data_IF_816245236470
#
_entry.id   IF_816245236470
#
_cell.length_a   1.000
_cell.length_b   1.000
_cell.length_c   1.000
_cell.angle_alpha   90.00
_cell.angle_beta   90.00
_cell.angle_gamma   90.00
#
_symmetry.space_group_name_H-M   'P 1'
#
loop_
_entity.id
_entity.type
_entity.pdbx_description
1 polymer ?
#
# COMPACT_ATOMS: atom_id res chain seq x y z
N UNK A 1 26.73 -11.54 4.51
CA UNK A 1 25.14 -10.90 4.88
C UNK A 1 24.81 -9.84 4.13
N UNK A 2 25.37 -8.26 4.84
CA UNK A 2 24.66 -6.94 4.05
C UNK A 2 24.96 -6.60 3.02
N UNK A 3 26.09 -7.18 2.37
CA UNK A 3 26.56 -7.06 1.14
C UNK A 3 25.94 -7.53 -0.32
N UNK A 4 25.12 -8.70 0.27
CA UNK A 4 24.37 -9.67 -0.44
C UNK A 4 23.06 -8.55 -0.92
N UNK A 5 22.74 -8.07 -0.32
CA UNK A 5 21.15 -6.90 0.07
C UNK A 5 21.26 -5.42 -0.59
N UNK A 6 20.27 -5.31 -0.63
CA UNK A 6 20.39 -3.61 -1.11
C UNK A 6 21.04 -2.82 0.14
N UNK A 7 21.55 -1.95 0.00
CA UNK A 7 21.92 -0.93 1.28
C UNK A 7 20.75 -0.44 1.95
N UNK A 8 19.31 -0.25 1.55
CA UNK A 8 18.10 -0.12 1.95
C UNK A 8 17.13 -0.81 2.50
N UNK A 9 17.34 -2.44 2.50
CA UNK A 9 16.66 -3.19 3.45
C UNK A 9 17.21 -3.06 4.76
N UNK A 10 18.72 -3.36 5.18
CA UNK A 10 18.69 -2.91 6.29
C UNK A 10 18.05 -1.41 7.22
N UNK A 11 18.82 -0.70 6.27
CA UNK A 11 19.28 0.94 6.83
C UNK A 11 17.11 1.19 7.05
N UNK A 12 16.28 0.85 6.28
CA UNK A 12 15.10 1.53 6.73
C UNK A 12 14.81 0.27 7.23
N UNK A 13 14.69 -0.71 7.82
CA UNK A 13 14.74 -1.72 8.94
C UNK A 13 14.97 -0.58 10.47
N UNK A 14 16.27 0.06 10.19
CA UNK A 14 16.48 0.56 11.94
C UNK A 14 15.81 1.76 11.66
N UNK A 15 15.53 2.84 10.68
CA UNK A 15 15.09 3.46 10.40
C UNK A 15 12.92 3.98 10.98
N UNK A 16 12.93 2.35 10.71
CA UNK A 16 11.51 1.71 11.05
C UNK A 16 11.10 1.42 12.26
N UNK A 17 12.01 1.13 12.77
CA UNK A 17 12.01 0.84 14.39
C UNK A 17 12.28 2.21 15.18
N UNK A 18 12.95 3.19 14.90
CA UNK A 18 13.41 4.35 15.57
C UNK A 18 11.56 4.64 15.40
N UNK A 19 11.32 5.14 14.21
CA UNK A 19 9.26 5.16 14.46
C UNK A 19 8.63 4.61 15.04
N UNK A 20 8.96 2.97 15.68
CA UNK A 20 8.06 2.06 16.32
C UNK A 20 8.43 2.85 17.59
N UNK A 21 10.12 2.91 18.19
CA UNK A 21 10.20 3.71 19.13
C UNK A 21 9.84 5.03 19.42
N UNK A 22 9.47 5.63 18.97
CA UNK A 22 9.41 6.88 18.60
C UNK A 22 7.22 7.19 18.81
N UNK A 23 6.85 6.02 18.40
CA UNK A 23 5.02 6.01 18.52
C UNK A 23 5.00 5.58 19.78
N UNK A 24 5.77 4.70 20.43
CA UNK A 24 5.46 3.52 21.66
C UNK A 24 6.08 4.82 23.07
N UNK A 25 6.62 5.68 22.84
CA UNK A 25 7.20 6.18 23.44
C UNK A 25 6.12 7.68 23.80
N UNK A 26 5.20 7.98 22.86
CA UNK A 26 4.08 8.61 22.90
C UNK A 26 3.08 8.30 23.00
N UNK A 27 3.14 6.66 23.33
CA UNK A 27 1.59 5.78 24.12
C UNK A 27 0.56 5.57 22.83
N UNK A 28 1.33 5.79 21.32
CA UNK A 28 0.32 5.96 20.11
C UNK A 28 0.51 4.08 20.01
N UNK A 29 1.83 3.31 20.25
CA UNK A 29 1.44 2.19 20.38
C UNK A 29 2.05 1.29 20.92
N UNK A 30 2.05 -0.07 20.62
CA UNK A 30 3.11 -1.05 21.91
C UNK A 30 4.16 -1.02 21.64
N UNK A 31 5.01 -1.70 22.77
CA UNK A 31 6.45 -1.92 22.52
C UNK A 31 6.99 -2.64 21.42
N UNK A 32 7.75 -2.50 20.35
CA UNK A 32 8.35 -3.05 19.61
C UNK A 32 8.48 -4.40 19.24
N UNK A 33 8.08 -5.18 18.18
CA UNK A 33 8.33 -6.53 18.06
C UNK A 33 8.83 -6.80 16.64
N UNK A 34 10.19 -7.64 16.94
CA UNK A 34 11.03 -8.02 15.70
C UNK A 34 10.10 -8.59 14.75
N UNK A 35 10.40 -7.97 13.32
CA UNK A 35 9.74 -8.76 12.28
C UNK A 35 9.70 -10.68 12.32
N UNK A 36 8.85 -11.47 11.75
CA UNK A 36 8.42 -12.51 11.45
C UNK A 36 8.54 -12.80 9.75
N UNK A 37 9.81 -13.74 9.62
CA UNK A 37 9.56 -14.32 8.14
C UNK A 37 7.96 -14.72 7.66
N UNK A 38 7.47 -14.40 6.85
CA UNK A 38 6.38 -14.60 5.60
C UNK A 38 5.29 -13.74 6.40
N UNK A 39 5.47 -13.07 7.38
CA UNK A 39 4.54 -12.18 7.89
C UNK A 39 4.78 -10.56 7.21
N UNK A 40 3.91 -10.30 6.61
CA UNK A 40 4.57 -8.66 6.22
C UNK A 40 5.70 -8.50 5.26
N UNK A 41 6.02 -9.57 4.44
CA UNK A 41 7.70 -9.76 4.26
C UNK A 41 7.47 -8.28 2.90
N UNK A 42 8.61 -7.41 3.47
CA UNK A 42 8.34 -5.97 2.87
C UNK A 42 10.06 -5.63 2.71
N UNK A 43 10.42 -5.15 1.84
CA UNK A 43 11.33 -3.97 1.69
C UNK A 43 11.22 -2.65 0.92
N UNK A 44 12.29 -1.94 0.95
CA UNK A 44 11.68 -0.76 0.38
C UNK A 44 12.87 -0.23 -0.28
N UNK A 45 13.38 0.47 -1.31
CA UNK A 45 14.06 0.92 -1.94
C UNK A 45 14.30 2.80 -2.23
N UNK A 46 14.94 3.59 -2.14
CA UNK A 46 14.99 4.74 -1.91
C UNK A 46 16.18 5.35 -3.02
N UNK A 47 16.06 6.79 -3.04
CA UNK A 47 17.35 7.33 -3.59
C UNK A 47 18.00 7.03 -4.87
N UNK A 48 17.00 6.61 -5.91
CA UNK A 48 17.45 6.48 -7.27
C UNK A 48 18.45 4.89 -7.34
N UNK A 49 18.50 3.95 -6.30
CA UNK A 49 18.91 2.62 -6.14
C UNK A 49 18.00 1.43 -7.19
N UNK A 50 17.15 1.90 -8.22
CA UNK A 50 16.15 1.35 -8.80
C UNK A 50 16.02 2.05 -10.23
N UNK A 51 15.64 1.41 -10.80
CA UNK A 51 15.05 1.87 -12.36
C UNK A 51 13.74 1.02 -12.82
N UNK A 52 13.25 2.26 -13.81
CA UNK A 52 11.89 1.58 -14.33
C UNK A 52 12.24 1.65 -15.50
N UNK A 53 11.64 0.95 -16.19
CA UNK A 53 11.53 0.62 -17.86
C UNK A 53 9.92 -0.02 -18.44
N UNK A 54 9.09 0.89 -18.43
CA UNK A 54 7.71 0.28 -19.03
C UNK A 54 7.32 -0.73 -17.60
N UNK A 55 7.38 -1.62 -18.27
CA UNK A 55 6.54 -3.04 -16.95
C UNK A 55 7.61 -3.96 -16.48
N UNK A 56 8.77 -2.76 -16.65
CA UNK A 56 10.23 -3.66 -15.28
C UNK A 56 10.52 -2.50 -14.58
N UNK A 57 10.98 -3.72 -13.65
CA UNK A 57 12.02 -2.67 -12.15
C UNK A 57 13.35 -3.35 -12.66
N UNK A 58 14.33 -2.36 -12.44
CA UNK A 58 15.71 -2.84 -11.87
C UNK A 58 15.92 -2.54 -10.49
N UNK A 59 16.18 -4.30 -9.37
CA UNK A 59 15.90 -3.68 -8.37
C UNK A 59 17.53 -4.41 -8.15
N UNK A 60 18.27 -3.85 -7.18
CA UNK A 60 19.89 -4.38 -7.01
C UNK A 60 19.71 -5.30 -6.63
N UNK A 61 21.30 -6.40 -7.36
CA UNK A 61 21.59 -7.67 -7.05
C UNK A 61 20.64 -8.53 -7.74
N UNK A 62 19.06 -7.93 -7.91
CA UNK A 62 17.95 -9.10 -8.91
C UNK A 62 18.23 -8.40 -10.04
N UNK A 63 18.50 -7.42 -10.60
CA UNK A 63 18.55 -6.80 -11.67
C UNK A 63 17.10 -6.64 -12.69
N UNK A 64 16.43 -6.81 -13.56
CA UNK A 64 15.26 -6.35 -13.96
C UNK A 64 14.23 -7.55 -13.95
N UNK A 65 12.70 -7.31 -13.35
CA UNK A 65 12.13 -8.17 -12.61
C UNK A 65 10.89 -7.47 -13.56
N UNK A 66 10.22 -8.24 -14.40
CA UNK A 66 8.67 -8.15 -15.20
C UNK A 66 7.58 -7.74 -14.00
N UNK A 67 6.73 -6.79 -13.94
CA UNK A 67 6.27 -6.16 -13.52
C UNK A 67 4.84 -6.37 -14.29
N UNK A 68 3.09 -6.39 -13.51
CA UNK A 68 2.54 -6.48 -14.63
C UNK A 68 1.81 -5.35 -15.21
N UNK A 69 2.25 -4.51 -14.46
CA UNK A 69 1.60 -2.91 -15.17
C UNK A 69 2.77 -1.73 -15.42
N UNK A 70 2.57 -0.95 -16.00
CA UNK A 70 3.09 -0.07 -16.65
C UNK A 70 3.14 1.15 -15.61
N UNK A 71 3.99 1.83 -14.60
CA UNK A 71 3.62 3.43 -13.59
C UNK A 71 2.64 4.27 -14.97
N UNK A 72 1.65 4.22 -13.85
CA UNK A 72 0.38 5.32 -14.18
C UNK A 72 0.48 6.58 -14.23
N UNK A 73 1.75 7.66 -13.38
CA UNK A 73 2.03 8.40 -13.31
C UNK A 73 3.69 9.08 -13.80
N UNK A 74 3.44 10.06 -14.46
CA UNK A 74 4.57 10.89 -15.14
C UNK A 74 5.03 11.81 -13.57
N UNK A 75 6.44 11.80 -13.13
CA UNK A 75 6.77 12.58 -12.23
C UNK A 75 8.35 12.25 -11.77
N UNK A 76 8.77 12.73 -10.64
CA UNK A 76 10.08 12.37 -10.27
C UNK A 76 9.43 11.06 -8.99
N UNK A 77 10.27 9.54 -9.32
CA UNK A 77 10.38 8.89 -8.97
C UNK A 77 10.83 9.04 -6.98
N UNK A 78 10.36 8.04 -6.31
CA UNK A 78 10.62 8.44 -4.90
C UNK A 78 11.60 7.54 -4.29
N UNK A 79 10.46 6.76 -4.06
CA UNK A 79 10.40 5.28 -3.71
C UNK A 79 10.19 4.59 -3.79
N UNK A 80 10.28 2.74 -3.89
CA UNK A 80 9.74 1.95 -4.42
C UNK A 80 9.85 0.75 -3.25
N UNK A 81 8.55 0.33 -2.77
CA UNK A 81 8.43 -0.78 -1.64
C UNK A 81 7.75 -1.73 -2.32
N UNK A 82 8.72 -2.96 -2.47
CA UNK A 82 8.37 -4.26 -2.82
C UNK A 82 7.93 -5.32 -1.16
N UNK A 83 6.47 -5.46 -1.75
CA UNK A 83 5.87 -6.64 -0.68
C UNK A 83 4.99 -7.66 -0.84
N UNK A 84 4.95 -8.57 0.26
CA UNK A 84 4.48 -10.11 -0.59
C UNK A 84 3.01 -10.21 0.12
N UNK A 85 2.02 -10.21 -0.44
CA UNK A 85 0.30 -10.20 -0.23
C UNK A 85 0.25 -11.63 -0.59
N UNK A 86 -0.79 -12.86 -0.13
CA UNK A 86 -1.54 -13.33 -0.58
C UNK A 86 -0.27 -14.17 -1.63
N UNK A 87 0.87 -14.24 -1.25
CA UNK A 87 1.46 -15.27 -1.64
C UNK A 87 2.49 -14.68 -2.83
N UNK A 88 1.74 -13.28 -3.41
CA UNK A 88 2.68 -12.96 -4.90
C UNK A 88 3.12 -11.31 -4.34
N UNK A 89 4.15 -10.90 -5.18
CA UNK A 89 5.07 -9.84 -4.92
C UNK A 89 4.42 -8.51 -5.15
N UNK A 90 4.06 -7.50 -4.78
CA UNK A 90 4.12 -6.36 -5.24
C UNK A 90 5.03 -5.34 -5.01
N UNK A 91 4.62 -4.16 -6.15
CA UNK A 91 5.79 -2.79 -5.72
C UNK A 91 4.80 -1.58 -5.70
N UNK A 92 5.08 -1.58 -4.79
CA UNK A 92 4.40 0.31 -4.55
C UNK A 92 5.53 1.51 -5.14
N UNK A 93 5.20 2.72 -5.86
CA UNK A 93 5.98 3.73 -6.19
C UNK A 93 5.42 4.55 -5.76
N UNK A 94 6.23 5.36 -5.30
CA UNK A 94 5.87 6.64 -4.71
C UNK A 94 6.85 7.49 -5.60
N UNK A 95 5.59 8.31 -6.35
CA UNK A 95 5.77 9.57 -7.37
C UNK A 95 5.74 10.94 -6.82
N UNK A 96 6.61 11.93 -6.79
CA UNK A 96 6.48 13.24 -6.45
C UNK A 96 5.83 13.64 -8.21
N UNK A 97 4.49 13.97 -8.69
CA UNK A 97 4.03 14.24 -9.23
C UNK A 97 3.57 15.86 -9.03
N UNK A 98 3.73 16.98 -10.04
CA UNK A 98 3.47 18.03 -10.24
C UNK A 98 1.99 18.77 -9.60
N UNK A 99 2.03 19.54 -8.93
CA UNK A 99 0.93 19.98 -8.51
C UNK A 99 0.17 19.88 -9.47
N UNK A 100 -1.08 19.36 -9.47
CA UNK A 100 -2.18 19.93 -10.92
C UNK A 100 -3.27 21.37 -10.46
N UNK A 101 -2.39 22.04 -9.83
CA UNK A 101 -2.87 23.33 -9.53
C UNK A 101 -3.14 24.62 -10.33
N UNK A 102 -3.42 24.01 -11.69
CA UNK A 102 -3.46 24.69 -12.86
C UNK A 102 -5.03 24.26 -13.24
N UNK A 103 -5.40 23.86 -12.28
CA UNK A 103 -7.45 23.25 -12.39
C UNK A 103 -8.07 24.71 -12.31
N UNK A 104 -8.63 25.13 -13.28
CA UNK A 104 -9.24 26.82 -13.43
C UNK A 104 -9.48 26.70 -12.13
N UNK A 105 -9.22 28.08 -11.31
CA UNK A 105 -9.63 28.67 -10.22
C UNK A 105 -11.20 28.74 -10.58
N UNK A 106 -12.12 28.05 -9.50
CA UNK A 106 -13.99 27.81 -9.89
C UNK A 106 -13.91 29.37 -10.06
N UNK A 107 -15.07 29.35 -11.29
CA UNK A 107 -15.59 30.46 -11.32
C UNK A 107 -16.51 31.32 -10.56
N UNK A 108 -16.97 30.73 -9.79
CA UNK A 108 -17.77 31.18 -9.00
C UNK A 108 -16.93 30.36 -7.55
N UNK A 109 -17.44 31.71 -6.60
CA UNK A 109 -17.16 31.37 -5.12
C UNK A 109 -18.44 30.71 -4.01
N UNK A 110 -18.56 29.97 -5.03
CA UNK A 110 -19.92 28.99 -4.04
C UNK A 110 -19.29 27.80 -3.24
N UNK A 111 -19.22 27.94 -1.63
CA UNK A 111 -18.92 26.87 -1.15
C UNK A 111 -20.26 25.70 -1.14
N UNK A 112 -19.47 24.44 -1.66
CA UNK A 112 -20.60 23.50 -0.99
C UNK A 112 -20.07 22.48 -0.51
N UNK A 113 -21.19 22.58 0.52
CA UNK A 113 -21.05 21.22 1.76
C UNK A 113 -20.86 19.89 1.16
N UNK A 114 -20.25 19.16 1.58
CA UNK A 114 -19.97 17.82 1.39
C UNK A 114 -20.16 16.90 2.29
N UNK A 115 -21.45 16.14 2.91
CA UNK A 115 -21.60 15.32 3.57
C UNK A 115 -21.20 13.82 2.87
N UNK A 116 -19.89 12.81 3.71
CA UNK A 116 -19.84 12.25 2.96
C UNK A 116 -20.30 10.75 4.42
N UNK A 117 -21.19 9.70 3.46
CA UNK A 117 -21.87 8.78 4.09
C UNK A 117 -21.57 7.76 3.68
N UNK A 118 -22.31 6.65 3.94
CA UNK A 118 -22.20 5.09 4.20
C UNK A 118 -23.03 4.65 3.15
N UNK A 119 -24.72 5.27 3.01
CA UNK A 119 -25.38 4.45 1.87
C UNK A 119 -25.33 5.50 0.77
N UNK A 120 -24.94 7.02 0.88
CA UNK A 120 -24.28 7.79 -0.74
C UNK A 120 -23.02 7.72 -0.14
N UNK A 121 -21.77 7.65 -1.12
CA UNK A 121 -20.36 8.30 -0.98
C UNK A 121 -20.66 9.56 -0.60
N UNK A 122 -21.16 10.64 -1.48
CA UNK A 122 -21.26 11.95 -0.89
C UNK A 122 -22.65 12.98 -1.49
N UNK A 123 -23.24 13.21 -0.54
CA UNK A 123 -24.05 14.21 -0.59
C UNK A 123 -23.97 16.15 -0.84
N UNK A 124 -23.88 16.58 -1.98
CA UNK A 124 -24.10 17.81 -1.76
C UNK A 124 -24.86 18.57 -1.40
N UNK A 125 -24.64 20.05 -1.19
CA UNK A 125 -25.59 20.99 -0.20
C UNK A 125 -26.13 21.53 -1.81
N UNK A 126 -25.91 21.16 -2.85
CA UNK A 126 -26.62 21.57 -3.89
C UNK A 126 -27.98 20.31 -4.25
N UNK A 127 -28.47 19.51 -3.26
CA UNK A 127 -28.86 18.31 -3.58
C UNK A 127 -28.47 17.24 -4.56
N UNK A 128 -27.45 17.25 -5.47
CA UNK A 128 -26.90 16.20 -6.04
C UNK A 128 -26.53 14.91 -4.81
N UNK A 129 -26.54 13.78 -5.09
CA UNK A 129 -26.01 12.52 -4.22
C UNK A 129 -25.14 11.76 -5.25
N UNK A 130 -23.77 11.81 -4.85
CA UNK A 130 -22.99 10.93 -5.64
C UNK A 130 -23.36 9.07 -5.15
N UNK A 131 -23.24 8.23 -5.36
CA UNK A 131 -23.49 7.16 -5.25
C UNK A 131 -22.17 6.13 -5.13
N UNK A 132 -22.04 5.45 -4.04
CA UNK A 132 -21.02 4.98 -3.65
C UNK A 132 -20.84 3.27 -4.51
N UNK A 133 -19.27 3.18 -4.48
CA UNK A 133 -19.14 1.98 -4.90
C UNK A 133 -20.07 0.97 -3.61
N UNK A 134 -20.61 -0.33 -4.15
CA UNK A 134 -20.81 -1.17 -2.67
C UNK A 134 -20.11 -2.28 -2.22
N UNK A 135 -19.17 -2.70 -2.77
CA UNK A 135 -18.37 -3.77 -3.31
C UNK A 135 -18.77 -4.83 -1.75
N UNK A 136 -18.26 -4.10 -0.56
CA UNK A 136 -18.37 -4.75 0.33
C UNK A 136 -20.05 -5.37 1.03
N UNK A 137 -20.72 -5.39 0.51
CA UNK A 137 -21.82 -6.06 0.53
C UNK A 137 -22.11 -6.86 0.09
N UNK A 138 -21.57 -6.85 -1.72
CA UNK A 138 -21.77 -7.91 -2.40
C UNK A 138 -20.33 -8.71 -1.94
N UNK A 139 -19.41 -8.81 -1.62
CA UNK A 139 -18.12 -9.35 -1.33
C UNK A 139 -18.16 -10.48 0.34
N UNK A 140 -19.23 -9.20 1.24
CA UNK A 140 -18.98 -10.02 2.86
C UNK A 140 -19.54 -11.37 2.83
N UNK A 141 -19.90 -11.60 1.96
CA UNK A 141 -20.92 -12.87 1.91
C UNK A 141 -19.52 -13.68 1.60
N UNK A 142 -18.72 -13.62 0.34
CA UNK A 142 -17.80 -13.99 0.46
C UNK A 142 -16.20 -14.39 1.27
N UNK A 143 -16.21 -13.48 1.67
CA UNK A 143 -15.12 -12.57 2.78
C UNK A 143 -15.41 -13.77 4.16
N UNK A 144 -17.14 -14.00 4.73
CA UNK A 144 -17.34 -14.32 5.42
C UNK A 144 -17.08 -15.69 5.57
N UNK A 145 -17.22 -16.24 4.35
CA UNK A 145 -17.18 -18.19 3.61
C UNK A 145 -15.98 -18.68 3.45
N UNK A 146 -14.68 -17.76 3.41
CA UNK A 146 -13.60 -17.58 3.01
C UNK A 146 -12.83 -17.71 5.08
N UNK A 147 -13.24 -16.77 5.39
CA UNK A 147 -12.57 -16.45 6.41
C UNK A 147 -13.07 -17.71 7.33
N UNK A 148 -14.35 -18.22 7.51
CA UNK A 148 -14.79 -19.41 7.90
C UNK A 148 -14.01 -21.02 7.64
N UNK A 149 -13.96 -21.08 6.10
CA UNK A 149 -12.72 -21.99 5.65
C UNK A 149 -11.74 -22.15 6.33
N UNK A 150 -10.67 -20.97 6.32
CA UNK A 150 -9.22 -20.68 7.36
C UNK A 150 -9.27 -21.15 8.75
N UNK A 151 -11.04 -20.83 8.99
CA UNK A 151 -10.53 -20.82 10.40
C UNK A 151 -11.09 -22.53 11.08
N UNK A 152 -11.44 -23.30 10.03
CA UNK A 152 -11.66 -24.83 10.37
C UNK A 152 -10.61 -25.42 9.98
N UNK A 153 -9.65 -24.92 9.13
CA UNK A 153 -8.61 -25.80 8.97
C UNK A 153 -7.01 -25.90 10.13
N UNK A 154 -6.41 -26.60 10.56
CA UNK A 154 -5.39 -27.22 11.50
C UNK A 154 -4.55 -25.55 10.96
N UNK A 155 -4.47 -25.26 12.44
CA UNK A 155 -3.28 -23.97 11.93
C UNK A 155 -2.24 -24.48 11.77
N UNK A 156 -1.28 -23.76 10.83
CA UNK A 156 0.06 -23.78 10.25
C UNK A 156 0.04 -24.96 8.67
N UNK A 157 -1.03 -25.82 8.81
CA UNK A 157 -1.20 -27.00 8.05
C UNK A 157 -1.10 -26.12 6.66
N UNK A 158 -0.50 -27.02 5.42
CA UNK A 158 -0.70 -26.65 4.09
C UNK A 158 -1.90 -26.20 3.59
N UNK A 159 -2.89 -26.89 4.31
CA UNK A 159 -4.10 -27.02 3.38
C UNK A 159 -5.00 -25.52 3.77
N UNK A 160 -4.40 -25.01 4.96
CA UNK A 160 -4.51 -23.58 5.87
C UNK A 160 -4.05 -22.66 5.18
N UNK A 161 -2.96 -22.51 4.33
CA UNK A 161 -1.86 -21.64 3.83
C UNK A 161 -2.53 -21.56 2.09
N UNK A 162 -2.94 -22.82 1.64
CA UNK A 162 -3.76 -22.82 0.76
C UNK A 162 -5.10 -22.11 0.69
N UNK A 163 -6.08 -22.44 1.60
CA UNK A 163 -7.13 -21.82 1.77
C UNK A 163 -7.16 -20.14 1.84
#
# INVERSE_FOLDING_TARGET
WMGEVTKNAPQMAIIQLGQAFQNFFAGRAKYPKFRKKGAHDRFTLTNDQFDLDASRIRIPRLGWVRMRETLRFAGRIMSATVSRVAARWFVSITVDVPDPSHLPQAENQGVVGVDLGVLALATLSTGETICGPRPHRALLGRVRRLSRSVSRKVKDSANRHKA
#
